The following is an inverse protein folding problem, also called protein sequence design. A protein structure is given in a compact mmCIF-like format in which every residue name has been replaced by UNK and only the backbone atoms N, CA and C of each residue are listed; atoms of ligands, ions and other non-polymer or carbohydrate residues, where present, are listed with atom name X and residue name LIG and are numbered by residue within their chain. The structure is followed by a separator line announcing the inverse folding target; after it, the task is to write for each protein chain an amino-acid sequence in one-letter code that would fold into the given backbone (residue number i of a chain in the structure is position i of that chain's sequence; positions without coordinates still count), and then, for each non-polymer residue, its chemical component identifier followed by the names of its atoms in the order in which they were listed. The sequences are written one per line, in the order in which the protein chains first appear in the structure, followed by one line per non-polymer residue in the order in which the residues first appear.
data_IF_124660862660
#
_entry.id   IF_124660862660
#
_cell.length_a   1.000
_cell.length_b   1.000
_cell.length_c   1.000
_cell.angle_alpha   90.00
_cell.angle_beta   90.00
_cell.angle_gamma   90.00
#
_symmetry.space_group_name_H-M   'P 1'
#
loop_
_entity.id
_entity.type
_entity.pdbx_description
1 polymer ?
2 water ?
#
# COMPACT_ATOMS: atom_id res chain seq x y z
N UNK A 12 12.20 -8.24 -18.73
CA UNK A 12 11.84 -9.53 -18.09
C UNK A 12 10.55 -9.39 -17.26
N UNK A 13 9.56 -10.25 -17.53
CA UNK A 13 8.30 -10.18 -16.77
C UNK A 13 8.49 -10.40 -15.27
N UNK A 14 7.67 -9.70 -14.47
CA UNK A 14 7.56 -9.89 -13.03
C UNK A 14 6.13 -10.36 -12.82
N UNK A 15 5.96 -11.65 -12.58
CA UNK A 15 4.63 -12.27 -12.65
C UNK A 15 4.04 -12.49 -11.27
N UNK A 16 2.81 -12.02 -11.09
CA UNK A 16 2.07 -12.24 -9.86
C UNK A 16 1.09 -13.39 -10.02
N UNK A 17 1.11 -14.30 -9.05
CA UNK A 17 0.18 -15.41 -8.99
C UNK A 17 -0.78 -15.15 -7.85
N UNK A 18 -2.03 -15.57 -8.04
CA UNK A 18 -3.06 -15.44 -7.03
C UNK A 18 -4.18 -16.41 -7.34
N UNK A 19 -4.62 -17.15 -6.31
CA UNK A 19 -5.71 -18.10 -6.48
C UNK A 19 -5.32 -19.53 -6.11
N UNK A 20 -4.31 -20.05 -6.81
CA UNK A 20 -3.79 -21.40 -6.55
C UNK A 20 -2.26 -21.36 -6.43
N UNK A 21 -1.68 -22.23 -5.61
CA UNK A 21 -0.21 -22.37 -5.60
C UNK A 21 0.20 -23.19 -6.82
N UNK A 22 0.85 -22.52 -7.75
CA UNK A 22 1.18 -23.08 -9.05
C UNK A 22 2.70 -23.15 -9.17
N UNK A 23 3.26 -24.20 -8.58
CA UNK A 23 4.71 -24.39 -8.53
C UNK A 23 5.36 -24.50 -9.91
N UNK A 24 4.77 -25.28 -10.82
CA UNK A 24 5.28 -25.39 -12.20
C UNK A 24 5.31 -24.05 -12.92
N UNK A 25 4.23 -23.28 -12.77
CA UNK A 25 4.13 -21.97 -13.39
C UNK A 25 5.19 -21.02 -12.85
N UNK A 26 5.37 -21.05 -11.53
CA UNK A 26 6.41 -20.25 -10.89
C UNK A 26 7.81 -20.59 -11.43
N UNK A 27 8.13 -21.89 -11.57
CA UNK A 27 9.44 -22.29 -12.15
C UNK A 27 9.64 -21.89 -13.58
N UNK A 28 8.56 -21.94 -14.35
CA UNK A 28 8.63 -21.55 -15.76
C UNK A 28 9.00 -20.08 -15.85
N UNK A 29 8.38 -19.27 -15.00
CA UNK A 29 8.72 -17.85 -14.98
C UNK A 29 10.23 -17.66 -14.77
N UNK A 30 10.77 -18.36 -13.77
CA UNK A 30 12.19 -18.22 -13.44
C UNK A 30 13.11 -18.74 -14.56
N UNK A 31 12.70 -19.85 -15.18
CA UNK A 31 13.47 -20.49 -16.25
C UNK A 31 13.53 -19.65 -17.53
N UNK A 32 12.43 -18.96 -17.81
CA UNK A 32 12.31 -18.18 -19.03
C UNK A 32 12.87 -16.77 -18.92
N UNK A 33 13.41 -16.45 -17.74
CA UNK A 33 14.12 -15.21 -17.54
C UNK A 33 13.34 -14.12 -16.83
N UNK A 34 12.22 -14.50 -16.20
CA UNK A 34 11.41 -13.57 -15.42
C UNK A 34 11.62 -13.71 -13.92
N UNK A 35 10.82 -12.99 -13.14
CA UNK A 35 10.84 -13.11 -11.67
C UNK A 35 9.42 -13.17 -11.12
N UNK A 36 9.29 -13.49 -9.84
CA UNK A 36 7.99 -13.52 -9.19
C UNK A 36 7.73 -12.20 -8.50
N UNK A 37 6.55 -11.64 -8.76
CA UNK A 37 6.16 -10.34 -8.21
C UNK A 37 5.65 -10.47 -6.79
N UNK A 38 6.02 -9.51 -5.94
CA UNK A 38 5.57 -9.46 -4.55
C UNK A 38 4.20 -8.83 -4.37
N UNK A 39 3.73 -8.09 -5.37
CA UNK A 39 2.43 -7.42 -5.30
C UNK A 39 1.95 -7.07 -6.70
N UNK A 40 0.65 -6.79 -6.83
CA UNK A 40 0.09 -6.37 -8.11
C UNK A 40 0.60 -5.01 -8.53
N UNK A 41 0.94 -4.16 -7.56
CA UNK A 41 1.44 -2.84 -7.88
C UNK A 41 2.82 -2.91 -8.56
N UNK A 42 3.56 -3.99 -8.30
CA UNK A 42 4.89 -4.20 -8.90
C UNK A 42 4.89 -5.05 -10.17
N UNK A 43 3.87 -5.88 -10.34
CA UNK A 43 3.83 -6.89 -11.39
C UNK A 43 3.71 -6.32 -12.80
N UNK A 44 4.29 -7.01 -13.77
CA UNK A 44 4.04 -6.73 -15.18
C UNK A 44 2.86 -7.54 -15.71
N UNK A 45 2.56 -8.66 -15.06
CA UNK A 45 1.54 -9.59 -15.50
C UNK A 45 0.93 -10.23 -14.27
N UNK A 46 -0.39 -10.44 -14.31
CA UNK A 46 -1.08 -11.21 -13.30
C UNK A 46 -1.59 -12.51 -13.94
N UNK A 47 -1.31 -13.63 -13.29
CA UNK A 47 -1.80 -14.95 -13.70
C UNK A 47 -2.84 -15.43 -12.70
N UNK A 48 -4.02 -15.76 -13.22
CA UNK A 48 -5.14 -16.19 -12.40
C UNK A 48 -6.17 -17.00 -13.18
N UNK A 49 -7.09 -17.63 -12.45
CA UNK A 49 -8.10 -18.53 -13.02
C UNK A 49 -9.45 -17.85 -13.29
N UNK A 50 -9.78 -16.84 -12.49
CA UNK A 50 -11.12 -16.29 -12.39
C UNK A 50 -11.09 -14.79 -12.15
N UNK A 51 -12.15 -14.08 -12.54
CA UNK A 51 -12.36 -12.69 -12.11
C UNK A 51 -12.75 -12.70 -10.63
N UNK A 52 -12.01 -11.96 -9.81
CA UNK A 52 -12.34 -11.83 -8.38
C UNK A 52 -12.14 -10.41 -7.88
N UNK A 53 -12.90 -10.05 -6.86
CA UNK A 53 -12.77 -8.75 -6.21
C UNK A 53 -11.72 -8.82 -5.09
N UNK A 54 -10.45 -8.89 -5.47
CA UNK A 54 -9.36 -8.93 -4.49
C UNK A 54 -8.44 -7.72 -4.65
N UNK A 55 -7.63 -7.41 -3.64
CA UNK A 55 -6.65 -6.33 -3.80
C UNK A 55 -5.76 -6.59 -5.03
N UNK A 56 -5.28 -7.83 -5.17
CA UNK A 56 -4.38 -8.18 -6.27
C UNK A 56 -5.06 -8.01 -7.62
N UNK A 57 -6.28 -8.52 -7.77
CA UNK A 57 -6.95 -8.44 -9.05
C UNK A 57 -7.32 -7.00 -9.40
N UNK A 58 -7.88 -6.27 -8.42
CA UNK A 58 -8.34 -4.90 -8.65
C UNK A 58 -7.18 -3.94 -8.94
N UNK A 59 -6.05 -4.14 -8.26
CA UNK A 59 -4.86 -3.34 -8.55
C UNK A 59 -4.32 -3.60 -9.95
N UNK A 60 -4.24 -4.88 -10.33
CA UNK A 60 -3.78 -5.25 -11.68
C UNK A 60 -4.67 -4.62 -12.74
N UNK A 61 -5.98 -4.75 -12.53
CA UNK A 61 -6.94 -4.20 -13.47
C UNK A 61 -6.84 -2.68 -13.54
N UNK A 62 -6.74 -2.01 -12.39
CA UNK A 62 -6.61 -0.55 -12.37
C UNK A 62 -5.40 -0.06 -13.14
N UNK A 63 -4.31 -0.82 -13.08
CA UNK A 63 -3.07 -0.50 -13.78
C UNK A 63 -3.11 -0.88 -15.25
N UNK A 64 -4.06 -1.73 -15.62
CA UNK A 64 -4.19 -2.17 -17.00
C UNK A 64 -3.14 -3.19 -17.43
N UNK A 65 -2.57 -3.92 -16.48
CA UNK A 65 -1.59 -4.95 -16.85
C UNK A 65 -2.30 -6.18 -17.37
N UNK A 66 -1.60 -7.01 -18.17
CA UNK A 66 -2.24 -8.25 -18.62
C UNK A 66 -2.71 -9.12 -17.47
N UNK A 67 -3.94 -9.62 -17.57
CA UNK A 67 -4.51 -10.53 -16.59
C UNK A 67 -4.83 -11.82 -17.36
N UNK A 68 -4.02 -12.84 -17.08
CA UNK A 68 -3.89 -14.00 -17.97
C UNK A 68 -4.15 -15.32 -17.25
N UNK A 69 -4.55 -16.32 -18.05
CA UNK A 69 -4.80 -17.67 -17.52
C UNK A 69 -3.50 -18.43 -17.25
N UNK A 70 -3.61 -19.58 -16.58
CA UNK A 70 -2.45 -20.43 -16.30
C UNK A 70 -1.84 -21.02 -17.59
N UNK A 71 -2.61 -20.99 -18.68
CA UNK A 71 -2.15 -21.52 -19.97
C UNK A 71 -1.06 -20.66 -20.63
N UNK A 72 -0.98 -19.38 -20.25
CA UNK A 72 0.06 -18.51 -20.82
C UNK A 72 1.45 -19.07 -20.53
N UNK A 73 1.70 -19.45 -19.28
CA UNK A 73 3.01 -19.98 -18.91
C UNK A 73 3.19 -21.42 -19.33
N UNK A 74 2.09 -22.18 -19.37
CA UNK A 74 2.15 -23.57 -19.81
C UNK A 74 2.59 -23.63 -21.28
N UNK A 75 2.00 -22.78 -22.12
CA UNK A 75 2.39 -22.71 -23.52
C UNK A 75 3.72 -21.99 -23.72
N UNK A 76 4.02 -21.00 -22.88
CA UNK A 76 5.33 -20.35 -22.90
C UNK A 76 6.45 -21.36 -22.59
N UNK A 77 6.25 -22.20 -21.57
CA UNK A 77 7.26 -23.20 -21.22
C UNK A 77 7.47 -24.19 -22.37
N UNK A 78 6.37 -24.62 -23.00
CA UNK A 78 6.43 -25.56 -24.13
C UNK A 78 7.15 -24.93 -25.34
N UNK A 79 6.89 -23.66 -25.60
CA UNK A 79 7.51 -22.94 -26.70
C UNK A 79 8.97 -22.57 -26.42
N UNK A 80 9.30 -22.39 -25.14
CA UNK A 80 10.66 -22.02 -24.74
C UNK A 80 10.92 -20.55 -24.51
N UNK A 81 9.87 -19.73 -24.51
CA UNK A 81 10.02 -18.28 -24.34
C UNK A 81 8.68 -17.67 -23.93
N UNK A 82 8.71 -16.49 -23.32
CA UNK A 82 7.47 -15.80 -22.94
C UNK A 82 6.71 -15.42 -24.19
N UNK A 83 5.47 -15.88 -24.27
CA UNK A 83 4.63 -15.57 -25.42
C UNK A 83 3.98 -14.20 -25.25
N UNK A 84 3.55 -13.57 -26.36
CA UNK A 84 2.72 -12.38 -26.24
C UNK A 84 1.46 -12.70 -25.43
N UNK A 85 0.99 -11.73 -24.63
CA UNK A 85 -0.12 -11.96 -23.69
C UNK A 85 -1.52 -12.01 -24.32
N UNK A 86 -1.68 -11.41 -25.50
CA UNK A 86 -2.99 -11.14 -26.11
C UNK A 86 -3.98 -12.32 -26.13
N UNK A 87 -3.49 -13.50 -26.46
CA UNK A 87 -4.33 -14.70 -26.62
C UNK A 87 -4.70 -15.40 -25.31
N UNK A 88 -4.20 -14.91 -24.18
CA UNK A 88 -4.33 -15.62 -22.91
C UNK A 88 -5.12 -14.89 -21.82
N UNK A 89 -5.77 -13.81 -22.21
CA UNK A 89 -6.59 -13.03 -21.26
C UNK A 89 -7.63 -13.92 -20.58
N UNK A 90 -7.76 -13.75 -19.27
CA UNK A 90 -8.74 -14.50 -18.49
C UNK A 90 -10.14 -14.38 -19.12
N UNK A 91 -10.77 -15.54 -19.32
CA UNK A 91 -12.12 -15.62 -19.87
C UNK A 91 -13.04 -16.21 -18.81
N UNK A 92 -13.83 -15.35 -18.18
CA UNK A 92 -14.72 -15.77 -17.11
C UNK A 92 -16.11 -15.20 -17.36
N UNK A 93 -16.88 -15.83 -18.28
CA UNK A 93 -18.24 -15.36 -18.57
C UNK A 93 -19.17 -15.36 -17.36
N UNK A 94 -18.97 -16.30 -16.42
CA UNK A 94 -19.82 -16.42 -15.24
C UNK A 94 -19.72 -15.20 -14.31
N UNK A 95 -18.49 -14.82 -13.95
CA UNK A 95 -18.28 -13.65 -13.10
C UNK A 95 -18.51 -12.34 -13.84
N UNK A 96 -18.25 -12.33 -15.14
CA UNK A 96 -18.60 -11.19 -15.99
C UNK A 96 -20.11 -10.95 -15.95
N UNK A 97 -20.84 -11.99 -15.53
CA UNK A 97 -22.28 -11.93 -15.30
C UNK A 97 -22.61 -11.52 -13.85
N UNK A 98 -22.02 -12.20 -12.87
CA UNK A 98 -22.17 -11.83 -11.45
C UNK A 98 -21.94 -10.33 -11.24
N UNK A 99 -21.03 -9.75 -12.03
CA UNK A 99 -20.59 -8.36 -11.84
C UNK A 99 -20.97 -7.35 -12.93
N UNK A 100 -21.46 -7.82 -14.08
CA UNK A 100 -21.93 -6.92 -15.14
C UNK A 100 -20.86 -6.07 -15.83
N UNK A 101 -19.78 -6.70 -16.27
CA UNK A 101 -18.74 -6.00 -17.02
C UNK A 101 -17.97 -6.95 -17.94
N UNK A 102 -17.26 -6.37 -18.90
CA UNK A 102 -16.35 -7.12 -19.76
C UNK A 102 -14.91 -6.84 -19.30
N UNK A 103 -14.17 -7.89 -18.98
CA UNK A 103 -12.77 -7.73 -18.54
C UNK A 103 -11.91 -7.08 -19.61
N UNK A 104 -12.10 -7.51 -20.86
CA UNK A 104 -11.36 -6.93 -21.98
C UNK A 104 -11.66 -5.44 -22.14
N UNK A 105 -12.94 -5.07 -22.04
CA UNK A 105 -13.33 -3.68 -22.15
C UNK A 105 -12.78 -2.86 -20.97
N UNK A 106 -12.84 -3.42 -19.76
CA UNK A 106 -12.29 -2.77 -18.56
C UNK A 106 -10.79 -2.55 -18.68
N UNK A 107 -10.06 -3.56 -19.12
CA UNK A 107 -8.62 -3.42 -19.36
C UNK A 107 -8.31 -2.34 -20.39
N UNK A 108 -9.09 -2.33 -21.49
CA UNK A 108 -8.96 -1.30 -22.51
C UNK A 108 -9.14 0.10 -21.94
N UNK A 109 -10.15 0.27 -21.10
CA UNK A 109 -10.39 1.56 -20.45
C UNK A 109 -9.19 1.96 -19.57
N UNK A 110 -8.71 1.02 -18.75
CA UNK A 110 -7.57 1.28 -17.86
C UNK A 110 -6.30 1.69 -18.62
N UNK A 111 -6.11 1.10 -19.80
CA UNK A 111 -4.93 1.42 -20.62
C UNK A 111 -4.99 2.80 -21.26
N UNK A 112 -6.20 3.29 -21.51
CA UNK A 112 -6.41 4.65 -22.04
C UNK A 112 -6.11 5.71 -20.98
N UNK A 113 -6.78 5.59 -19.84
CA UNK A 113 -6.61 6.50 -18.72
C UNK A 113 -6.89 5.73 -17.45
N UNK A 114 -6.09 5.97 -16.41
CA UNK A 114 -6.40 5.31 -15.15
C UNK A 114 -7.63 5.96 -14.52
N UNK A 115 -8.41 5.12 -13.88
CA UNK A 115 -9.76 5.47 -13.51
C UNK A 115 -9.85 6.66 -12.57
N UNK A 116 -8.92 6.76 -11.63
CA UNK A 116 -9.02 7.76 -10.58
C UNK A 116 -8.03 8.90 -10.76
N UNK A 117 -7.56 9.10 -12.00
CA UNK A 117 -6.74 10.26 -12.29
C UNK A 117 -7.51 11.52 -11.86
N UNK A 118 -6.85 12.39 -11.11
CA UNK A 118 -7.49 13.61 -10.63
C UNK A 118 -8.28 13.49 -9.33
N UNK A 119 -8.50 12.26 -8.84
CA UNK A 119 -9.24 12.07 -7.59
C UNK A 119 -8.33 12.12 -6.37
N UNK A 120 -8.83 12.69 -5.29
CA UNK A 120 -8.19 12.64 -3.98
C UNK A 120 -9.18 12.02 -3.01
N UNK A 121 -8.79 10.95 -2.32
CA UNK A 121 -9.75 10.16 -1.55
C UNK A 121 -9.23 9.91 -0.16
N UNK A 122 -9.99 10.34 0.84
CA UNK A 122 -9.75 9.95 2.22
C UNK A 122 -10.71 8.82 2.59
N UNK A 123 -10.22 7.82 3.32
CA UNK A 123 -11.05 6.69 3.76
C UNK A 123 -11.06 6.71 5.28
N UNK A 124 -12.23 6.86 5.88
CA UNK A 124 -12.31 7.03 7.34
C UNK A 124 -11.96 5.70 8.05
N UNK A 125 -11.48 5.78 9.30
CA UNK A 125 -10.83 4.61 9.92
C UNK A 125 -11.67 3.35 10.10
N UNK A 126 -13.00 3.48 10.23
CA UNK A 126 -13.87 2.35 10.46
C UNK A 126 -14.34 1.64 9.21
N UNK A 127 -13.94 2.11 8.03
CA UNK A 127 -14.42 1.52 6.79
C UNK A 127 -13.96 0.07 6.63
N UNK A 128 -14.83 -0.73 6.02
CA UNK A 128 -14.48 -2.06 5.54
C UNK A 128 -14.77 -2.12 4.06
N UNK A 129 -13.86 -2.70 3.26
CA UNK A 129 -12.57 -3.26 3.65
C UNK A 129 -11.59 -2.20 4.21
N UNK A 130 -10.54 -2.68 4.90
CA UNK A 130 -9.66 -1.76 5.62
C UNK A 130 -9.08 -0.60 4.78
N UNK A 131 -9.03 0.62 5.35
CA UNK A 131 -8.47 1.77 4.62
C UNK A 131 -7.13 1.51 3.88
N UNK A 132 -6.14 0.83 4.51
CA UNK A 132 -4.88 0.67 3.77
C UNK A 132 -5.04 -0.15 2.47
N UNK A 133 -5.93 -1.14 2.45
CA UNK A 133 -6.21 -1.88 1.24
C UNK A 133 -6.90 -1.02 0.19
N UNK A 134 -7.88 -0.23 0.64
CA UNK A 134 -8.53 0.74 -0.24
C UNK A 134 -7.48 1.70 -0.83
N UNK A 135 -6.55 2.16 0.00
CA UNK A 135 -5.47 3.03 -0.46
C UNK A 135 -4.58 2.44 -1.52
N UNK A 136 -4.26 1.16 -1.38
CA UNK A 136 -3.49 0.49 -2.41
C UNK A 136 -4.24 0.51 -3.74
N UNK A 137 -5.54 0.21 -3.71
CA UNK A 137 -6.34 0.20 -4.92
C UNK A 137 -6.45 1.60 -5.53
N UNK A 138 -6.66 2.60 -4.69
CA UNK A 138 -6.75 3.99 -5.15
C UNK A 138 -5.47 4.38 -5.89
N UNK A 139 -4.32 4.07 -5.30
CA UNK A 139 -3.04 4.40 -5.91
C UNK A 139 -2.84 3.66 -7.24
N UNK A 140 -3.21 2.38 -7.30
CA UNK A 140 -3.06 1.64 -8.55
C UNK A 140 -3.98 2.14 -9.66
N UNK A 141 -5.03 2.86 -9.29
CA UNK A 141 -5.91 3.50 -10.27
C UNK A 141 -5.55 4.95 -10.54
N UNK A 142 -4.37 5.37 -10.11
CA UNK A 142 -3.88 6.71 -10.41
C UNK A 142 -4.44 7.84 -9.57
N UNK A 143 -5.13 7.49 -8.48
CA UNK A 143 -5.66 8.48 -7.54
C UNK A 143 -4.70 8.75 -6.42
N UNK A 144 -5.00 9.78 -5.63
CA UNK A 144 -4.22 10.09 -4.44
C UNK A 144 -4.98 9.65 -3.21
N UNK A 145 -4.36 8.81 -2.39
CA UNK A 145 -4.91 8.38 -1.13
C UNK A 145 -4.46 9.38 -0.07
N UNK A 146 -5.40 10.01 0.60
CA UNK A 146 -5.09 11.05 1.58
C UNK A 146 -4.85 10.50 2.97
N UNK A 147 -3.86 11.05 3.70
CA UNK A 147 -3.57 10.53 5.03
C UNK A 147 -4.47 11.03 6.16
N UNK A 148 -5.28 12.06 5.91
CA UNK A 148 -6.17 12.56 6.95
C UNK A 148 -7.35 13.27 6.33
N UNK A 149 -8.35 13.55 7.17
CA UNK A 149 -9.58 14.15 6.68
C UNK A 149 -9.29 15.52 6.07
N UNK A 150 -9.78 15.78 4.85
CA UNK A 150 -9.64 17.12 4.29
C UNK A 150 -10.34 18.21 5.13
N UNK A 151 -9.94 19.46 4.90
CA UNK A 151 -10.58 20.62 5.53
C UNK A 151 -11.21 21.56 4.51
N UNK A 152 -11.06 21.28 3.21
CA UNK A 152 -11.54 22.18 2.16
C UNK A 152 -12.09 21.44 0.95
N UNK A 153 -12.97 22.10 0.23
CA UNK A 153 -13.55 21.57 -0.98
C UNK A 153 -12.59 21.61 -2.17
N UNK A 154 -12.60 20.53 -2.97
CA UNK A 154 -12.01 20.52 -4.31
C UNK A 154 -12.85 19.55 -5.15
N UNK A 155 -13.06 19.81 -6.46
CA UNK A 155 -13.72 18.80 -7.28
C UNK A 155 -12.94 17.48 -7.28
N UNK A 156 -13.67 16.36 -7.26
CA UNK A 156 -13.10 15.00 -7.26
C UNK A 156 -12.29 14.68 -6.01
N UNK A 157 -12.50 15.45 -4.95
CA UNK A 157 -12.01 15.11 -3.63
C UNK A 157 -13.19 14.52 -2.88
N UNK A 158 -13.07 13.28 -2.44
CA UNK A 158 -14.21 12.59 -1.82
C UNK A 158 -13.76 11.85 -0.59
N UNK A 159 -14.73 11.50 0.26
CA UNK A 159 -14.48 10.79 1.49
C UNK A 159 -15.26 9.49 1.47
N UNK A 160 -14.56 8.35 1.48
CA UNK A 160 -15.20 7.05 1.67
C UNK A 160 -15.37 6.84 3.16
N UNK A 161 -16.62 6.60 3.59
CA UNK A 161 -16.89 6.48 5.01
C UNK A 161 -17.89 5.38 5.31
N UNK A 162 -18.45 5.40 6.51
CA UNK A 162 -19.27 4.29 7.01
C UNK A 162 -20.09 4.79 8.19
N UNK A 163 -21.18 4.07 8.53
CA UNK A 163 -22.00 4.52 9.66
C UNK A 163 -21.25 4.75 10.97
N UNK A 164 -20.29 3.91 11.32
CA UNK A 164 -19.53 4.11 12.55
C UNK A 164 -18.82 5.47 12.59
N UNK A 165 -18.49 6.00 11.41
CA UNK A 165 -17.70 7.22 11.31
C UNK A 165 -18.53 8.47 11.01
N UNK A 166 -19.85 8.34 10.88
CA UNK A 166 -20.68 9.52 10.64
C UNK A 166 -20.44 10.61 11.70
N UNK A 167 -20.27 10.25 13.00
CA UNK A 167 -20.02 11.32 13.98
C UNK A 167 -18.79 12.18 13.71
N UNK A 168 -17.90 11.70 12.83
CA UNK A 168 -16.66 12.44 12.51
C UNK A 168 -16.73 13.21 11.19
N UNK A 169 -17.93 13.28 10.61
CA UNK A 169 -18.05 13.81 9.24
C UNK A 169 -18.53 15.26 9.16
N UNK A 170 -18.52 16.01 10.26
CA UNK A 170 -19.03 17.38 10.14
C UNK A 170 -18.20 18.26 9.21
N UNK A 171 -16.87 18.09 9.20
CA UNK A 171 -16.05 18.95 8.34
C UNK A 171 -16.26 18.65 6.85
N UNK A 172 -16.19 17.37 6.41
CA UNK A 172 -16.50 17.16 5.01
C UNK A 172 -17.94 17.60 4.62
N UNK A 173 -18.92 17.40 5.50
CA UNK A 173 -20.26 17.92 5.21
C UNK A 173 -20.27 19.45 5.10
N UNK A 174 -19.54 20.10 6.00
CA UNK A 174 -19.48 21.56 5.99
C UNK A 174 -19.04 22.13 4.66
N UNK A 175 -18.04 21.48 4.05
CA UNK A 175 -17.42 22.01 2.84
C UNK A 175 -17.91 21.32 1.57
N UNK A 176 -18.86 20.40 1.70
CA UNK A 176 -19.52 19.82 0.53
C UNK A 176 -18.78 18.68 -0.14
N UNK A 177 -17.89 18.01 0.59
CA UNK A 177 -17.21 16.82 0.06
C UNK A 177 -18.15 15.63 0.11
N UNK A 178 -18.30 14.91 -1.03
CA UNK A 178 -19.17 13.73 -1.01
C UNK A 178 -18.71 12.65 -0.01
N UNK A 179 -19.70 12.10 0.69
CA UNK A 179 -19.52 10.95 1.58
C UNK A 179 -19.99 9.71 0.82
N UNK A 180 -19.07 8.80 0.55
CA UNK A 180 -19.33 7.67 -0.36
C UNK A 180 -19.14 6.29 0.27
N UNK A 181 -19.91 5.35 -0.24
CA UNK A 181 -19.76 3.94 0.09
C UNK A 181 -18.41 3.38 -0.41
N UNK A 182 -17.82 2.44 0.32
CA UNK A 182 -16.61 1.77 -0.21
C UNK A 182 -16.83 1.08 -1.56
N UNK A 183 -18.07 0.70 -1.87
CA UNK A 183 -18.34 0.09 -3.17
C UNK A 183 -18.21 1.05 -4.34
N UNK A 184 -18.19 2.36 -4.07
CA UNK A 184 -17.83 3.29 -5.13
C UNK A 184 -16.49 2.85 -5.76
N UNK A 185 -15.53 2.53 -4.89
CA UNK A 185 -14.22 2.10 -5.33
C UNK A 185 -14.24 0.69 -5.86
N UNK A 186 -14.79 -0.24 -5.09
CA UNK A 186 -14.66 -1.65 -5.46
C UNK A 186 -15.40 -1.99 -6.74
N UNK A 187 -16.65 -1.55 -6.83
CA UNK A 187 -17.42 -1.74 -8.04
C UNK A 187 -16.88 -0.86 -9.18
N UNK A 188 -16.48 0.38 -8.87
CA UNK A 188 -15.97 1.26 -9.91
C UNK A 188 -14.70 0.73 -10.56
N UNK A 189 -13.80 0.16 -9.77
CA UNK A 189 -12.53 -0.31 -10.31
C UNK A 189 -12.75 -1.59 -11.10
N UNK A 190 -13.60 -2.46 -10.57
CA UNK A 190 -13.89 -3.72 -11.23
C UNK A 190 -14.43 -3.45 -12.65
N UNK A 191 -15.35 -2.50 -12.75
CA UNK A 191 -15.98 -2.16 -14.01
C UNK A 191 -15.21 -1.11 -14.81
N UNK A 192 -14.24 -0.46 -14.18
CA UNK A 192 -13.55 0.71 -14.77
C UNK A 192 -14.53 1.81 -15.19
N UNK A 193 -15.41 2.16 -14.25
CA UNK A 193 -16.39 3.24 -14.40
C UNK A 193 -16.57 3.93 -13.05
N UNK A 194 -16.28 5.23 -12.97
CA UNK A 194 -16.38 5.96 -11.70
C UNK A 194 -17.65 6.81 -11.64
N UNK A 195 -18.58 6.39 -10.80
CA UNK A 195 -19.91 7.02 -10.75
C UNK A 195 -20.34 7.24 -9.30
N UNK A 196 -19.91 8.37 -8.70
CA UNK A 196 -20.20 8.54 -7.26
C UNK A 196 -21.68 8.65 -6.84
N UNK A 197 -22.56 9.10 -7.72
CA UNK A 197 -23.93 9.49 -7.31
C UNK A 197 -24.74 8.39 -6.64
N UNK A 198 -24.64 7.17 -7.16
CA UNK A 198 -25.35 6.02 -6.63
C UNK A 198 -24.81 5.59 -5.27
N UNK A 199 -23.63 6.09 -4.92
CA UNK A 199 -22.90 5.62 -3.75
C UNK A 199 -22.86 6.62 -2.61
N UNK A 200 -23.64 7.71 -2.71
CA UNK A 200 -23.65 8.73 -1.68
C UNK A 200 -24.37 8.20 -0.44
N UNK A 201 -23.73 8.33 0.72
CA UNK A 201 -24.31 7.86 1.99
C UNK A 201 -25.28 8.87 2.62
N UNK A 202 -26.08 8.40 3.57
CA UNK A 202 -27.04 9.23 4.29
C UNK A 202 -26.61 9.35 5.74
N UNK A 203 -25.82 10.37 6.07
CA UNK A 203 -25.23 10.42 7.40
C UNK A 203 -26.19 10.73 8.55
N UNK A 204 -27.37 11.28 8.26
CA UNK A 204 -28.28 11.64 9.35
C UNK A 204 -29.25 10.53 9.74
N UNK A 205 -29.10 9.38 9.10
CA UNK A 205 -29.97 8.23 9.37
C UNK A 205 -29.17 7.02 9.82
N UNK B 11 -10.93 -2.92 22.88
CA UNK B 11 -10.65 -3.26 21.45
C UNK B 11 -9.62 -4.40 21.34
N UNK B 12 -10.01 -5.49 20.70
CA UNK B 12 -9.17 -6.69 20.56
C UNK B 12 -7.94 -6.43 19.69
N UNK B 13 -6.76 -6.83 20.17
CA UNK B 13 -5.55 -6.62 19.38
C UNK B 13 -5.60 -7.30 18.01
N UNK B 14 -5.01 -6.62 17.02
CA UNK B 14 -4.77 -7.19 15.70
C UNK B 14 -3.25 -7.21 15.55
N UNK B 15 -2.68 -8.41 15.67
CA UNK B 15 -1.24 -8.53 15.89
C UNK B 15 -0.52 -8.97 14.63
N UNK B 16 0.54 -8.25 14.29
CA UNK B 16 1.39 -8.62 13.17
C UNK B 16 2.67 -9.26 13.68
N UNK B 17 3.08 -10.35 13.01
CA UNK B 17 4.33 -11.05 13.26
C UNK B 17 5.31 -10.79 12.11
N UNK B 18 6.60 -10.76 12.43
CA UNK B 18 7.68 -10.54 11.45
C UNK B 18 9.04 -10.89 12.04
N UNK B 19 9.84 -11.63 11.27
CA UNK B 19 11.11 -12.16 11.76
C UNK B 19 11.03 -13.65 12.09
N UNK B 20 10.00 -14.03 12.84
CA UNK B 20 9.80 -15.43 13.23
C UNK B 20 8.42 -16.00 12.85
N UNK B 21 8.43 -17.17 12.21
CA UNK B 21 7.20 -17.92 11.89
C UNK B 21 6.79 -18.71 13.14
N UNK B 22 5.92 -18.08 13.92
CA UNK B 22 5.70 -18.40 15.32
C UNK B 22 4.27 -18.88 15.52
N UNK B 23 4.05 -20.17 15.30
CA UNK B 23 2.70 -20.77 15.39
C UNK B 23 2.11 -20.65 16.78
N UNK B 24 2.93 -20.86 17.81
CA UNK B 24 2.45 -20.77 19.18
C UNK B 24 1.96 -19.36 19.53
N UNK B 25 2.70 -18.35 19.06
CA UNK B 25 2.31 -16.96 19.29
C UNK B 25 1.03 -16.59 18.59
N UNK B 26 0.93 -16.98 17.32
CA UNK B 26 -0.25 -16.73 16.50
C UNK B 26 -1.47 -17.39 17.13
N UNK B 27 -1.29 -18.64 17.52
CA UNK B 27 -2.37 -19.39 18.11
C UNK B 27 -2.80 -18.74 19.42
N UNK B 28 -1.83 -18.27 20.20
CA UNK B 28 -2.13 -17.55 21.43
C UNK B 28 -2.91 -16.25 21.20
N UNK B 29 -2.57 -15.52 20.15
CA UNK B 29 -3.36 -14.32 19.83
C UNK B 29 -4.85 -14.65 19.61
N UNK B 30 -5.11 -15.68 18.79
CA UNK B 30 -6.48 -16.08 18.48
C UNK B 30 -7.21 -16.63 19.70
N UNK B 31 -6.53 -17.51 20.44
CA UNK B 31 -7.10 -18.12 21.64
C UNK B 31 -7.46 -17.05 22.67
N UNK B 32 -6.69 -15.96 22.69
CA UNK B 32 -6.95 -14.86 23.62
C UNK B 32 -7.95 -13.83 23.10
N UNK B 33 -8.52 -14.09 21.92
CA UNK B 33 -9.57 -13.24 21.39
C UNK B 33 -9.13 -12.16 20.41
N UNK B 34 -7.83 -12.10 20.13
CA UNK B 34 -7.32 -11.15 19.13
C UNK B 34 -7.40 -11.74 17.74
N UNK B 35 -6.89 -10.99 16.77
CA UNK B 35 -6.81 -11.49 15.40
C UNK B 35 -5.40 -11.26 14.87
N UNK B 36 -5.12 -11.88 13.73
CA UNK B 36 -3.84 -11.71 13.09
C UNK B 36 -3.96 -10.65 12.02
N UNK B 37 -3.05 -9.68 12.08
CA UNK B 37 -3.04 -8.56 11.15
C UNK B 37 -2.49 -8.96 9.78
N UNK B 38 -3.12 -8.43 8.74
CA UNK B 38 -2.69 -8.64 7.35
C UNK B 38 -1.53 -7.76 6.93
N UNK B 39 -1.34 -6.64 7.64
CA UNK B 39 -0.26 -5.70 7.33
C UNK B 39 0.04 -4.85 8.56
N UNK B 40 1.19 -4.19 8.55
CA UNK B 40 1.55 -3.28 9.64
C UNK B 40 0.63 -2.07 9.65
N UNK B 41 0.12 -1.69 8.48
CA UNK B 41 -0.78 -0.55 8.40
C UNK B 41 -2.10 -0.81 9.12
N UNK B 42 -2.50 -2.08 9.25
CA UNK B 42 -3.74 -2.46 9.97
C UNK B 42 -3.54 -2.89 11.42
N UNK B 43 -2.31 -3.24 11.78
CA UNK B 43 -2.03 -3.83 13.09
C UNK B 43 -2.17 -2.86 14.26
N UNK B 44 -2.56 -3.37 15.42
CA UNK B 44 -2.47 -2.62 16.66
C UNK B 44 -1.14 -2.84 17.37
N UNK B 45 -0.49 -3.95 17.09
CA UNK B 45 0.76 -4.36 17.75
C UNK B 45 1.60 -5.10 16.74
N UNK B 46 2.92 -4.88 16.81
CA UNK B 46 3.90 -5.68 16.07
C UNK B 46 4.70 -6.52 17.05
N UNK B 47 4.82 -7.82 16.76
CA UNK B 47 5.66 -8.72 17.57
C UNK B 47 6.86 -9.13 16.72
N UNK B 48 8.06 -8.92 17.26
CA UNK B 48 9.28 -9.20 16.53
C UNK B 48 10.47 -9.41 17.46
N UNK B 49 11.57 -9.90 16.90
CA UNK B 49 12.79 -10.23 17.65
C UNK B 49 13.83 -9.09 17.68
N UNK B 50 13.96 -8.37 16.57
CA UNK B 50 15.05 -7.41 16.35
C UNK B 50 14.52 -6.14 15.67
N UNK B 51 15.29 -5.07 15.75
CA UNK B 51 15.08 -3.90 14.89
C UNK B 51 15.52 -4.25 13.46
N UNK B 52 14.64 -4.05 12.48
CA UNK B 52 14.98 -4.29 11.08
C UNK B 52 14.39 -3.24 10.16
N UNK B 53 15.10 -2.99 9.06
CA UNK B 53 14.63 -2.09 8.01
C UNK B 53 13.72 -2.82 7.03
N UNK B 54 12.50 -3.14 7.48
CA UNK B 54 11.53 -3.84 6.64
C UNK B 54 10.27 -2.97 6.48
N UNK B 55 9.46 -3.24 5.45
CA UNK B 55 8.20 -2.51 5.31
C UNK B 55 7.38 -2.65 6.60
N UNK B 56 7.30 -3.86 7.14
CA UNK B 56 6.48 -4.10 8.33
C UNK B 56 6.99 -3.31 9.53
N UNK B 57 8.29 -3.37 9.80
CA UNK B 57 8.84 -2.70 10.97
C UNK B 57 8.75 -1.19 10.81
N UNK B 58 9.12 -0.67 9.63
CA UNK B 58 9.11 0.78 9.38
C UNK B 58 7.70 1.37 9.43
N UNK B 59 6.71 0.64 8.90
CA UNK B 59 5.33 1.10 8.98
C UNK B 59 4.82 1.11 10.42
N UNK B 60 5.12 0.05 11.17
CA UNK B 60 4.72 -0.02 12.57
C UNK B 60 5.32 1.16 13.35
N UNK B 61 6.61 1.38 13.16
CA UNK B 61 7.30 2.47 13.83
C UNK B 61 6.73 3.82 13.43
N UNK B 62 6.48 4.02 12.14
CA UNK B 62 5.93 5.29 11.67
C UNK B 62 4.58 5.60 12.28
N UNK B 63 3.78 4.57 12.54
CA UNK B 63 2.47 4.71 13.17
C UNK B 63 2.55 4.81 14.68
N UNK B 64 3.71 4.46 15.24
CA UNK B 64 3.89 4.50 16.69
C UNK B 64 3.18 3.39 17.44
N UNK B 65 2.88 2.27 16.79
CA UNK B 65 2.23 1.17 17.50
C UNK B 65 3.24 0.44 18.38
N UNK B 66 2.78 -0.26 19.43
CA UNK B 66 3.73 -1.03 20.22
C UNK B 66 4.51 -2.04 19.38
N UNK B 67 5.82 -2.08 19.58
CA UNK B 67 6.71 -3.01 18.92
C UNK B 67 7.32 -3.88 20.03
N UNK B 68 6.88 -5.13 20.10
CA UNK B 68 7.06 -5.96 21.29
C UNK B 68 7.76 -7.28 20.99
N UNK B 69 8.41 -7.82 22.01
CA UNK B 69 9.09 -9.10 21.89
C UNK B 69 8.08 -10.26 21.96
N UNK B 70 8.55 -11.46 21.66
CA UNK B 70 7.67 -12.63 21.75
C UNK B 70 7.25 -12.93 23.20
N UNK B 71 7.94 -12.34 24.17
CA UNK B 71 7.61 -12.55 25.58
C UNK B 71 6.23 -11.99 25.95
N UNK B 72 5.76 -10.97 25.24
CA UNK B 72 4.44 -10.41 25.53
C UNK B 72 3.36 -11.50 25.43
N UNK B 73 3.40 -12.27 24.36
CA UNK B 73 2.43 -13.34 24.15
C UNK B 73 2.75 -14.57 24.98
N UNK B 74 4.03 -14.85 25.22
CA UNK B 74 4.41 -15.94 26.10
C UNK B 74 3.79 -15.74 27.49
N UNK B 75 3.95 -14.53 28.04
CA UNK B 75 3.41 -14.20 29.35
C UNK B 75 1.89 -14.02 29.33
N UNK B 76 1.35 -13.43 28.27
CA UNK B 76 -0.10 -13.27 28.13
C UNK B 76 -0.79 -14.62 28.11
N UNK B 77 -0.18 -15.61 27.45
CA UNK B 77 -0.75 -16.96 27.38
C UNK B 77 -0.84 -17.57 28.79
N UNK B 78 0.18 -17.33 29.60
CA UNK B 78 0.19 -17.80 30.99
C UNK B 78 -0.91 -17.11 31.81
N UNK B 79 -1.08 -15.80 31.60
CA UNK B 79 -2.13 -15.02 32.25
C UNK B 79 -3.53 -15.46 31.82
N UNK B 80 -3.68 -15.82 30.56
CA UNK B 80 -5.00 -16.16 30.00
C UNK B 80 -5.69 -14.94 29.40
N UNK B 81 -4.96 -13.83 29.29
CA UNK B 81 -5.50 -12.60 28.68
C UNK B 81 -4.34 -11.69 28.25
N UNK B 82 -4.60 -10.75 27.34
CA UNK B 82 -3.55 -9.84 26.88
C UNK B 82 -3.07 -8.96 28.02
N UNK B 83 -1.74 -8.89 28.20
CA UNK B 83 -1.14 -8.08 29.25
C UNK B 83 -0.81 -6.69 28.73
N UNK B 84 -0.61 -5.72 29.65
CA UNK B 84 -0.11 -4.42 29.20
C UNK B 84 1.22 -4.57 28.43
N UNK B 85 1.39 -3.77 27.37
CA UNK B 85 2.53 -3.89 26.47
C UNK B 85 3.87 -3.36 27.00
N UNK B 86 3.81 -2.44 27.97
CA UNK B 86 4.95 -1.58 28.35
C UNK B 86 6.30 -2.28 28.65
N UNK B 87 6.27 -3.38 29.38
CA UNK B 87 7.54 -4.05 29.77
C UNK B 87 8.07 -5.02 28.70
N UNK B 88 7.36 -5.14 27.58
CA UNK B 88 7.74 -6.08 26.52
C UNK B 88 8.28 -5.41 25.26
N UNK B 89 8.51 -4.12 25.33
CA UNK B 89 9.09 -3.38 24.21
C UNK B 89 10.40 -4.02 23.74
N UNK B 90 10.57 -4.13 22.42
CA UNK B 90 11.79 -4.70 21.86
C UNK B 90 13.02 -3.93 22.33
N UNK B 91 14.00 -4.66 22.83
CA UNK B 91 15.26 -4.09 23.29
C UNK B 91 16.39 -4.67 22.45
N UNK B 92 16.90 -3.85 21.53
CA UNK B 92 17.93 -4.29 20.60
C UNK B 92 19.08 -3.27 20.62
N UNK B 93 19.94 -3.32 21.66
CA UNK B 93 21.01 -2.32 21.80
C UNK B 93 22.02 -2.36 20.65
N UNK B 94 22.23 -3.54 20.07
CA UNK B 94 23.14 -3.71 18.96
C UNK B 94 22.71 -2.89 17.73
N UNK B 95 21.46 -3.06 17.30
CA UNK B 95 20.95 -2.34 16.15
C UNK B 95 20.67 -0.87 16.49
N UNK B 96 20.38 -0.58 17.75
CA UNK B 96 20.27 0.81 18.20
C UNK B 96 21.59 1.57 18.05
N UNK B 97 22.69 0.89 18.38
CA UNK B 97 24.03 1.45 18.20
C UNK B 97 24.38 1.57 16.72
N UNK B 98 24.16 0.50 15.97
CA UNK B 98 24.54 0.43 14.55
C UNK B 98 23.74 1.36 13.63
N UNK B 99 22.48 1.61 13.99
CA UNK B 99 21.61 2.51 13.21
C UNK B 99 21.56 3.91 13.80
N UNK B 100 22.10 4.08 15.01
CA UNK B 100 22.19 5.38 15.66
C UNK B 100 20.88 6.01 16.10
N UNK B 101 20.03 5.22 16.75
CA UNK B 101 18.78 5.75 17.29
C UNK B 101 18.31 4.91 18.48
N UNK B 102 17.37 5.47 19.24
CA UNK B 102 16.71 4.75 20.33
C UNK B 102 15.29 4.42 19.87
N UNK B 103 14.90 3.15 19.96
CA UNK B 103 13.56 2.74 19.54
C UNK B 103 12.47 3.40 20.37
N UNK B 104 12.66 3.45 21.70
CA UNK B 104 11.69 4.12 22.58
C UNK B 104 11.52 5.60 22.22
N UNK B 105 12.64 6.28 21.97
CA UNK B 105 12.60 7.69 21.58
C UNK B 105 11.93 7.90 20.22
N UNK B 106 12.26 7.02 19.26
CA UNK B 106 11.64 7.07 17.94
C UNK B 106 10.14 6.83 18.02
N UNK B 107 9.72 5.83 18.82
CA UNK B 107 8.29 5.61 19.06
C UNK B 107 7.61 6.80 19.73
N UNK B 108 8.27 7.39 20.72
CA UNK B 108 7.76 8.61 21.36
C UNK B 108 7.55 9.75 20.35
N UNK B 109 8.51 9.94 19.45
CA UNK B 109 8.36 10.95 18.41
C UNK B 109 7.17 10.67 17.49
N UNK B 110 7.06 9.42 17.05
CA UNK B 110 5.95 9.00 16.18
C UNK B 110 4.58 9.20 16.85
N UNK B 111 4.52 8.97 18.16
CA UNK B 111 3.28 9.13 18.90
C UNK B 111 2.86 10.59 19.09
N UNK B 112 3.83 11.50 19.10
CA UNK B 112 3.55 12.94 19.16
C UNK B 112 3.04 13.48 17.83
N UNK B 113 3.74 13.16 16.75
CA UNK B 113 3.32 13.57 15.42
C UNK B 113 3.95 12.63 14.43
N UNK B 114 3.20 12.27 13.40
CA UNK B 114 3.79 11.39 12.41
C UNK B 114 4.79 12.15 11.56
N UNK B 115 5.84 11.44 11.19
CA UNK B 115 7.03 12.07 10.67
C UNK B 115 6.82 12.88 9.40
N UNK B 116 5.96 12.38 8.51
CA UNK B 116 5.80 12.96 7.19
C UNK B 116 4.50 13.74 7.03
N UNK B 117 3.92 14.14 8.16
CA UNK B 117 2.77 15.05 8.10
C UNK B 117 3.17 16.28 7.29
N UNK B 118 2.35 16.64 6.31
CA UNK B 118 2.64 17.79 5.48
C UNK B 118 3.48 17.51 4.24
N UNK B 119 4.06 16.31 4.14
CA UNK B 119 4.89 15.97 2.96
C UNK B 119 4.06 15.37 1.85
N UNK B 120 4.41 15.71 0.62
CA UNK B 120 3.88 15.07 -0.57
C UNK B 120 5.06 14.51 -1.34
N UNK B 121 5.04 13.22 -1.63
CA UNK B 121 6.23 12.54 -2.16
C UNK B 121 5.87 11.73 -3.39
N UNK B 122 6.54 12.02 -4.51
CA UNK B 122 6.49 11.16 -5.69
C UNK B 122 7.76 10.33 -5.75
N UNK B 123 7.62 9.05 -6.10
CA UNK B 123 8.76 8.14 -6.19
C UNK B 123 8.85 7.70 -7.62
N UNK B 124 9.95 8.01 -8.30
CA UNK B 124 10.04 7.70 -9.73
C UNK B 124 10.15 6.17 -9.98
N UNK B 125 9.71 5.71 -11.16
CA UNK B 125 9.49 4.27 -11.37
C UNK B 125 10.67 3.33 -11.19
N UNK B 126 11.89 3.81 -11.44
CA UNK B 126 13.10 2.98 -11.33
C UNK B 126 13.69 2.87 -9.94
N UNK B 127 13.11 3.53 -8.95
CA UNK B 127 13.68 3.54 -7.61
C UNK B 127 13.68 2.14 -6.99
N UNK B 128 14.72 1.86 -6.21
CA UNK B 128 14.75 0.71 -5.34
C UNK B 128 14.99 1.20 -3.92
N UNK B 129 14.27 0.66 -2.94
CA UNK B 129 13.24 -0.36 -3.07
C UNK B 129 12.01 0.11 -3.85
N UNK B 130 11.18 -0.83 -4.29
CA UNK B 130 10.10 -0.50 -5.22
C UNK B 130 9.17 0.65 -4.76
N UNK B 131 8.78 1.54 -5.69
CA UNK B 131 7.87 2.64 -5.34
C UNK B 131 6.63 2.24 -4.48
N UNK B 132 5.91 1.14 -4.82
CA UNK B 132 4.72 0.86 -3.99
C UNK B 132 5.04 0.57 -2.53
N UNK B 133 6.19 -0.06 -2.25
CA UNK B 133 6.62 -0.26 -0.87
C UNK B 133 6.98 1.06 -0.18
N UNK B 134 7.69 1.92 -0.91
CA UNK B 134 7.97 3.29 -0.43
C UNK B 134 6.66 4.02 -0.12
N UNK B 135 5.67 3.88 -1.00
CA UNK B 135 4.37 4.50 -0.76
C UNK B 135 3.64 4.03 0.48
N UNK B 136 3.75 2.74 0.77
CA UNK B 136 3.16 2.21 2.00
C UNK B 136 3.81 2.86 3.22
N UNK B 137 5.13 2.98 3.20
CA UNK B 137 5.84 3.59 4.32
C UNK B 137 5.50 5.08 4.46
N UNK B 138 5.44 5.79 3.33
CA UNK B 138 5.07 7.20 3.34
C UNK B 138 3.71 7.40 3.99
N UNK B 139 2.74 6.59 3.59
CA UNK B 139 1.39 6.69 4.12
C UNK B 139 1.33 6.38 5.61
N UNK B 140 2.05 5.34 6.04
CA UNK B 140 2.09 5.03 7.47
C UNK B 140 2.74 6.11 8.32
N UNK B 141 3.55 6.95 7.69
CA UNK B 141 4.13 8.11 8.38
C UNK B 141 3.33 9.40 8.19
N UNK B 142 2.10 9.29 7.69
CA UNK B 142 1.22 10.44 7.60
C UNK B 142 1.46 11.34 6.41
N UNK B 143 2.29 10.88 5.46
CA UNK B 143 2.55 11.65 4.24
C UNK B 143 1.60 11.27 3.13
N UNK B 144 1.64 12.02 2.04
CA UNK B 144 0.85 11.70 0.84
C UNK B 144 1.78 11.14 -0.23
N UNK B 145 1.48 9.95 -0.72
CA UNK B 145 2.20 9.33 -1.83
C UNK B 145 1.51 9.78 -3.12
N UNK B 146 2.25 10.44 -4.01
CA UNK B 146 1.67 11.00 -5.24
C UNK B 146 1.66 10.00 -6.36
N UNK B 147 0.59 9.99 -7.18
CA UNK B 147 0.50 9.01 -8.25
C UNK B 147 1.28 9.35 -9.52
N UNK B 148 1.75 10.59 -9.65
CA UNK B 148 2.51 10.97 -10.84
C UNK B 148 3.41 12.17 -10.53
N UNK B 149 4.33 12.44 -11.44
CA UNK B 149 5.32 13.49 -11.22
C UNK B 149 4.61 14.84 -11.08
N UNK B 150 4.93 15.61 -10.03
CA UNK B 150 4.38 16.96 -9.92
C UNK B 150 4.79 17.88 -11.07
N UNK B 151 4.00 18.95 -11.25
CA UNK B 151 4.33 20.00 -12.23
C UNK B 151 4.60 21.35 -11.58
N UNK B 152 4.45 21.44 -10.26
CA UNK B 152 4.54 22.73 -9.57
C UNK B 152 5.24 22.61 -8.22
N UNK B 153 5.82 23.72 -7.77
CA UNK B 153 6.47 23.76 -6.48
C UNK B 153 5.48 23.88 -5.34
N UNK B 154 5.77 23.18 -4.25
CA UNK B 154 5.11 23.39 -2.96
C UNK B 154 6.13 23.04 -1.88
N UNK B 155 6.15 23.77 -0.74
CA UNK B 155 7.04 23.34 0.34
C UNK B 155 6.72 21.91 0.79
N UNK B 156 7.77 21.14 1.10
CA UNK B 156 7.65 19.74 1.56
C UNK B 156 7.05 18.79 0.51
N UNK B 157 7.08 19.21 -0.76
CA UNK B 157 6.79 18.32 -1.87
C UNK B 157 8.14 17.92 -2.46
N UNK B 158 8.43 16.62 -2.48
CA UNK B 158 9.75 16.14 -2.87
C UNK B 158 9.61 14.95 -3.79
N UNK B 159 10.69 14.66 -4.51
CA UNK B 159 10.71 13.55 -5.46
C UNK B 159 11.84 12.62 -5.07
N UNK B 160 11.51 11.38 -4.71
CA UNK B 160 12.52 10.33 -4.50
C UNK B 160 12.82 9.74 -5.86
N UNK B 161 14.10 9.76 -6.24
CA UNK B 161 14.47 9.30 -7.57
C UNK B 161 15.77 8.51 -7.55
N UNK B 162 16.35 8.31 -8.74
CA UNK B 162 17.50 7.42 -8.90
C UNK B 162 18.19 7.75 -10.21
N UNK B 163 19.46 7.32 -10.38
CA UNK B 163 20.16 7.62 -11.62
C UNK B 163 19.44 7.20 -12.91
N UNK B 164 18.81 6.03 -12.92
CA UNK B 164 18.05 5.59 -14.09
C UNK B 164 17.00 6.60 -14.54
N UNK B 165 16.44 7.35 -13.57
CA UNK B 165 15.34 8.26 -13.84
C UNK B 165 15.75 9.72 -13.97
N UNK B 166 17.05 10.03 -13.86
CA UNK B 166 17.48 11.41 -14.05
C UNK B 166 17.00 12.00 -15.39
N UNK B 167 16.98 11.22 -16.49
CA UNK B 167 16.46 11.79 -17.75
C UNK B 167 15.02 12.27 -17.68
N UNK B 168 14.28 11.86 -16.65
CA UNK B 168 12.87 12.25 -16.51
C UNK B 168 12.64 13.36 -15.48
N UNK B 169 13.72 13.98 -15.00
CA UNK B 169 13.62 14.93 -13.88
C UNK B 169 13.65 16.41 -14.28
N UNK B 170 13.46 16.74 -15.55
CA UNK B 170 13.55 18.15 -15.92
C UNK B 170 12.44 18.99 -15.28
N UNK B 171 11.24 18.44 -15.15
CA UNK B 171 10.15 19.24 -14.56
C UNK B 171 10.35 19.50 -13.07
N UNK B 172 10.65 18.46 -12.25
CA UNK B 172 10.93 18.83 -10.86
C UNK B 172 12.14 19.79 -10.70
N UNK B 173 13.18 19.60 -11.51
CA UNK B 173 14.29 20.56 -11.45
C UNK B 173 13.85 21.98 -11.83
N UNK B 174 12.99 22.04 -12.84
CA UNK B 174 12.49 23.35 -13.30
C UNK B 174 11.84 24.15 -12.18
N UNK B 175 11.05 23.47 -11.36
CA UNK B 175 10.24 24.14 -10.34
C UNK B 175 10.84 24.06 -8.96
N UNK B 176 12.05 23.48 -8.84
CA UNK B 176 12.78 23.50 -7.59
C UNK B 176 12.36 22.47 -6.55
N UNK B 177 11.73 21.39 -7.00
CA UNK B 177 11.44 20.28 -6.10
C UNK B 177 12.69 19.46 -5.82
N UNK B 178 13.00 19.21 -4.52
CA UNK B 178 14.17 18.39 -4.22
C UNK B 178 14.13 16.98 -4.79
N UNK B 179 15.26 16.54 -5.35
CA UNK B 179 15.47 15.18 -5.82
C UNK B 179 16.24 14.45 -4.74
N UNK B 180 15.62 13.43 -4.15
CA UNK B 180 16.16 12.79 -2.95
C UNK B 180 16.43 11.31 -3.12
N UNK B 181 17.43 10.84 -2.37
CA UNK B 181 17.74 9.42 -2.26
C UNK B 181 16.60 8.67 -1.55
N UNK B 182 16.36 7.40 -1.93
CA UNK B 182 15.39 6.61 -1.14
C UNK B 182 15.73 6.48 0.33
N UNK B 183 17.00 6.62 0.69
CA UNK B 183 17.38 6.53 2.09
C UNK B 183 16.89 7.72 2.93
N UNK B 184 16.50 8.81 2.27
CA UNK B 184 15.82 9.87 3.01
C UNK B 184 14.66 9.27 3.79
N UNK B 185 13.91 8.40 3.11
CA UNK B 185 12.74 7.76 3.71
C UNK B 185 13.15 6.65 4.67
N UNK B 186 14.03 5.75 4.23
CA UNK B 186 14.30 4.55 5.00
C UNK B 186 15.04 4.87 6.28
N UNK B 187 16.09 5.69 6.16
CA UNK B 187 16.84 6.11 7.33
C UNK B 187 16.00 7.10 8.16
N UNK B 188 15.28 8.01 7.50
CA UNK B 188 14.47 8.98 8.22
C UNK B 188 13.37 8.33 9.07
N UNK B 189 12.69 7.34 8.53
CA UNK B 189 11.59 6.69 9.24
C UNK B 189 12.15 5.82 10.39
N UNK B 190 13.25 5.12 10.12
CA UNK B 190 13.88 4.30 11.13
C UNK B 190 14.25 5.14 12.36
N UNK B 191 14.84 6.31 12.13
CA UNK B 191 15.26 7.20 13.20
C UNK B 191 14.17 8.16 13.67
N UNK B 192 13.07 8.23 12.92
CA UNK B 192 12.03 9.26 13.14
C UNK B 192 12.62 10.68 13.13
N UNK B 193 13.44 10.94 12.13
CA UNK B 193 13.98 12.29 11.89
C UNK B 193 14.12 12.53 10.39
N UNK B 194 13.42 13.55 9.89
CA UNK B 194 13.40 13.86 8.46
C UNK B 194 14.38 14.97 8.16
N UNK B 195 15.39 14.64 7.36
CA UNK B 195 16.46 15.60 7.05
C UNK B 195 16.78 15.51 5.56
N UNK B 196 15.95 16.14 4.72
CA UNK B 196 16.15 16.08 3.25
C UNK B 196 17.54 16.46 2.74
N UNK B 197 18.21 17.41 3.41
CA UNK B 197 19.44 18.03 2.88
C UNK B 197 20.63 17.11 2.53
N UNK B 198 20.90 16.13 3.39
CA UNK B 198 22.00 15.20 3.18
C UNK B 198 21.68 14.18 2.09
N UNK B 199 20.41 14.13 1.70
CA UNK B 199 19.96 13.11 0.77
C UNK B 199 19.68 13.62 -0.64
N UNK B 200 20.10 14.86 -0.93
CA UNK B 200 19.88 15.46 -2.23
C UNK B 200 20.81 14.82 -3.27
N UNK B 201 20.23 14.38 -4.38
CA UNK B 201 20.99 13.72 -5.44
C UNK B 201 21.63 14.72 -6.38
N UNK B 202 22.60 14.26 -7.17
CA UNK B 202 23.31 15.08 -8.15
C UNK B 202 22.97 14.59 -9.57
N UNK B 203 21.91 15.14 -10.17
CA UNK B 203 21.40 14.58 -11.43
C UNK B 203 22.29 14.79 -12.65
N UNK B 204 23.23 15.74 -12.60
CA UNK B 204 24.09 15.99 -13.76
C UNK B 204 25.40 15.22 -13.73
N UNK B 205 25.64 14.49 -12.63
CA UNK B 205 26.93 13.81 -12.40
C UNK B 205 26.87 12.31 -12.63
#
# INVERSE_FOLDING_TARGET
GHMTKLNQESTAPKVLFTGVVDARGERAVLALGGSLAGSAAEASHLVTDRIRRTVKFLCALGRGIPILSLDWLHQSRKAGFFLPPDEYVVTDPEQEKNFGFSLQDALSRARERRLLEGYEIYVTPGVQPPPPQMGEIISCCGGTYLPSMPRSYKPQRVVITCPQDFPHCSIPLRVGLPLLSPEFLLTGVLKQEAKPEAFVLSPLEMSST
GHMTKLNQESTAPKVLFTGVVDARGERAVLALGGSLAGSAAEASHLVTDRIRRTVKFLCALGRGIPILSLDWLHQSRKAGFFLPPDEYVVTDPEQEKNFGFSLQDALSRARERRLLEGYEIYVTPGVQPPPPQMGEIISCCGGTYLPSMPRSYKPQRVVITCPQDFPHCSIPLRVGLPLLSPEFLLTGVLKQEAKPEAFVLSPLEMSST
#
